data_IF_572150515035
#
_entry.id   IF_572150515035
#
_cell.length_a   1.000
_cell.length_b   1.000
_cell.length_c   1.000
_cell.angle_alpha   90.00
_cell.angle_beta   90.00
_cell.angle_gamma   90.00
#
_symmetry.space_group_name_H-M   'P 1'
#
loop_
_entity.id
_entity.type
_entity.pdbx_description
1 polymer ?
#
# COMPACT_ATOMS: atom_id res chain seq x y z
N UNK A 1 10.74 7.44 -17.56
CA UNK A 1 9.55 6.58 -17.39
C UNK A 1 8.80 6.65 -18.89
N UNK A 2 9.08 4.99 -19.60
CA UNK A 2 7.56 4.81 -20.37
C UNK A 2 6.58 5.53 -20.26
N UNK A 3 5.77 6.56 -21.49
CA UNK A 3 4.49 7.12 -20.64
C UNK A 3 3.42 6.76 -20.21
N UNK A 4 3.51 5.81 -20.20
CA UNK A 4 1.89 4.87 -20.09
C UNK A 4 2.15 3.57 -18.46
N UNK A 5 3.11 3.79 -17.88
CA UNK A 5 3.78 2.77 -17.01
C UNK A 5 3.37 3.12 -15.82
N UNK A 6 3.20 1.86 -14.58
CA UNK A 6 3.52 2.18 -13.29
C UNK A 6 4.40 1.13 -12.72
N UNK A 7 4.65 1.48 -11.65
CA UNK A 7 5.54 0.61 -10.54
C UNK A 7 4.60 -0.18 -9.66
N UNK A 8 3.96 -1.86 -9.90
CA UNK A 8 3.75 -2.25 -9.08
C UNK A 8 3.76 -3.37 -8.27
N UNK A 9 4.18 -3.39 -6.76
CA UNK A 9 5.22 -4.24 -5.88
C UNK A 9 6.78 -4.68 -6.86
N UNK A 10 7.42 -3.58 -7.06
CA UNK A 10 8.52 -3.59 -7.45
C UNK A 10 8.71 -4.03 -9.12
N UNK A 11 7.42 -3.99 -9.49
CA UNK A 11 7.72 -4.35 -11.06
C UNK A 11 7.68 -2.88 -11.91
N UNK A 12 7.89 -2.94 -13.12
CA UNK A 12 7.44 -1.64 -14.17
C UNK A 12 6.30 -2.70 -14.79
N UNK A 13 4.97 -2.14 -15.06
CA UNK A 13 3.96 -2.78 -15.61
C UNK A 13 3.57 -1.40 -16.50
N UNK A 14 3.36 -1.96 -17.55
CA UNK A 14 2.57 -0.71 -19.07
C UNK A 14 0.99 -1.15 -19.28
N UNK A 15 0.79 -0.03 -18.72
CA UNK A 15 -0.94 0.58 -18.49
C UNK A 15 -1.27 1.21 -20.21
N UNK A 16 -0.85 0.69 -20.98
CA UNK A 16 -1.23 1.40 -22.34
C UNK A 16 -2.42 0.92 -22.98
N UNK A 17 -2.06 -0.43 -22.58
CA UNK A 17 -3.87 -1.45 -23.19
C UNK A 17 -4.98 -1.79 -21.88
N UNK A 18 -4.67 -0.89 -21.14
CA UNK A 18 -6.08 -0.84 -19.51
C UNK A 18 -6.84 0.22 -20.31
N UNK A 19 -8.19 0.39 -19.90
CA UNK A 19 -8.57 1.55 -19.58
C UNK A 19 -8.59 2.26 -18.46
N UNK A 20 -7.86 3.62 -18.80
CA UNK A 20 -7.33 4.99 -18.38
C UNK A 20 -8.53 5.38 -16.95
N UNK A 21 -9.83 4.98 -17.05
CA UNK A 21 -10.92 5.20 -16.15
C UNK A 21 -11.50 4.32 -15.58
N UNK A 22 -10.94 3.23 -15.85
CA UNK A 22 -11.23 2.14 -14.37
C UNK A 22 -10.63 2.73 -13.22
N UNK A 23 -11.43 2.21 -12.26
CA UNK A 23 -11.09 2.17 -10.78
C UNK A 23 -9.56 1.64 -10.68
N UNK A 24 -8.98 2.14 -10.12
CA UNK A 24 -7.25 1.18 -9.98
C UNK A 24 -7.88 -0.20 -8.87
N UNK A 25 -8.49 -0.21 -8.44
CA UNK A 25 -9.16 -1.30 -7.34
C UNK A 25 -9.52 -2.29 -8.46
N UNK A 26 -10.74 -2.26 -9.21
CA UNK A 26 -11.21 -2.92 -10.55
C UNK A 26 -9.28 -3.67 -11.19
N UNK A 27 -8.78 -2.83 -11.77
CA UNK A 27 -7.88 -3.31 -12.28
C UNK A 27 -6.92 -3.95 -11.64
N UNK A 28 -6.43 -3.60 -10.19
CA UNK A 28 -5.46 -4.26 -9.65
C UNK A 28 -6.19 -5.90 -9.09
N UNK A 29 -7.18 -6.18 -8.72
CA UNK A 29 -8.40 -7.55 -8.85
C UNK A 29 -8.71 -8.10 -10.14
N UNK A 30 -9.06 -7.26 -11.29
CA UNK A 30 -9.48 -7.90 -12.25
C UNK A 30 -8.06 -8.33 -13.55
N UNK A 31 -7.74 -7.24 -13.62
CA UNK A 31 -6.43 -7.54 -14.33
C UNK A 31 -4.94 -8.31 -14.02
N UNK A 32 -4.82 -7.70 -12.50
CA UNK A 32 -3.60 -8.02 -12.03
C UNK A 32 -4.15 -9.77 -11.20
N UNK A 33 -5.14 -9.50 -10.65
CA UNK A 33 -5.21 -11.07 -9.87
C UNK A 33 -4.83 -10.66 -8.33
N UNK A 34 -4.28 -9.64 -8.07
CA UNK A 34 -4.26 -9.50 -6.54
C UNK A 34 -5.59 -9.49 -6.16
N UNK A 35 -6.00 -10.32 -5.15
CA UNK A 35 -6.87 -10.14 -4.35
C UNK A 35 -7.07 -10.19 -3.45
N UNK A 36 -5.80 -9.56 -2.49
CA UNK A 36 -5.66 -9.14 -1.35
C UNK A 36 -6.36 -7.91 -0.84
N UNK A 37 -5.95 -7.08 -1.73
CA UNK A 37 -6.98 -5.29 -2.15
C UNK A 37 -8.19 -5.80 -1.96
N UNK A 38 -9.30 -5.58 -1.00
CA UNK A 38 -10.65 -6.03 -1.13
C UNK A 38 -11.39 -4.50 -1.50
N UNK A 39 -12.41 -5.64 -2.19
CA UNK A 39 -13.74 -4.10 -2.34
C UNK A 39 -15.11 -4.45 -1.28
N UNK A 40 -15.18 -3.79 -0.51
CA UNK A 40 -15.98 -3.42 0.72
C UNK A 40 -17.06 -2.45 0.51
N UNK A 41 -16.90 -1.57 0.28
CA UNK A 41 -17.64 0.05 -0.10
C UNK A 41 -17.97 0.86 -1.58
N UNK A 42 -16.91 0.57 -1.78
CA UNK A 42 -16.74 1.00 -3.12
C UNK A 42 -16.86 2.60 -2.95
N UNK A 43 -16.84 3.31 -1.86
CA UNK A 43 -16.75 4.82 -2.06
C UNK A 43 -15.92 5.55 -0.59
N UNK A 44 -15.01 4.72 -0.95
CA UNK A 44 -13.55 5.14 -0.05
C UNK A 44 -13.66 5.59 1.41
N UNK A 45 -14.64 4.82 2.30
CA UNK A 45 -14.87 4.81 3.74
C UNK A 45 -14.51 3.79 4.44
N UNK A 46 -14.80 2.12 3.84
CA UNK A 46 -14.06 1.41 4.40
C UNK A 46 -12.91 1.15 4.80
N UNK A 47 -12.00 1.80 3.55
CA UNK A 47 -10.73 0.95 3.81
C UNK A 47 -9.84 -0.26 3.40
N UNK A 48 -10.64 -0.96 2.91
CA UNK A 48 -10.67 -2.71 2.42
C UNK A 48 -9.64 -2.63 1.46
N UNK A 49 -10.09 -1.42 0.58
CA UNK A 49 -9.29 -1.07 -0.58
C UNK A 49 -7.92 -0.53 -0.70
N UNK A 50 -7.28 -0.44 0.47
CA UNK A 50 -6.52 0.40 0.99
C UNK A 50 -4.68 0.00 -0.27
N UNK A 51 -3.94 0.63 -0.74
CA UNK A 51 -3.07 0.34 -1.10
C UNK A 51 -1.51 1.75 -0.34
N UNK A 52 -0.72 1.13 -0.85
CA UNK A 52 0.60 2.09 -0.58
C UNK A 52 0.73 2.83 -2.31
N UNK A 53 0.60 4.32 -1.68
CA UNK A 53 1.02 4.98 -3.31
C UNK A 53 2.30 5.73 -3.02
N UNK A 54 3.30 6.12 -3.82
CA UNK A 54 4.31 7.38 -3.91
C UNK A 54 3.92 8.09 -5.26
N UNK A 55 3.64 9.38 -4.79
CA UNK A 55 3.87 10.06 -6.63
C UNK A 55 4.92 9.89 -7.39
N UNK A 56 4.78 10.39 -8.78
CA UNK A 56 5.54 10.65 -9.46
C UNK A 56 7.05 11.26 -9.70
N UNK A 57 6.91 12.55 -8.83
CA UNK A 57 7.79 12.82 -8.21
C UNK A 57 8.73 12.50 -7.33
N UNK A 58 8.31 11.49 -6.70
CA UNK A 58 8.80 10.30 -5.41
C UNK A 58 8.32 11.20 -4.61
N UNK A 59 8.58 10.62 -3.42
CA UNK A 59 7.85 10.64 -2.12
C UNK A 59 7.91 9.83 -1.13
N UNK A 60 7.01 10.55 -0.04
CA UNK A 60 6.63 9.23 1.04
C UNK A 60 5.43 8.42 0.59
N UNK A 61 5.38 6.77 0.61
CA UNK A 61 4.63 5.76 0.59
C UNK A 61 3.31 6.76 1.40
N UNK A 62 2.15 6.72 0.74
CA UNK A 62 1.48 6.91 1.63
C UNK A 62 -0.22 6.16 1.31
N UNK A 63 -0.65 5.55 2.43
CA UNK A 63 -2.20 5.31 1.95
C UNK A 63 -3.16 5.85 1.28
N UNK A 64 -3.57 4.86 0.24
CA UNK A 64 -4.76 5.77 -0.10
C UNK A 64 -5.83 4.75 -0.98
N UNK A 65 -7.11 5.03 -0.67
CA UNK A 65 -8.15 4.09 -1.25
C UNK A 65 -8.32 3.53 -3.12
N UNK A 66 -7.69 2.82 -3.09
CA UNK A 66 -7.85 2.54 -4.70
C UNK A 66 -9.26 2.67 -5.57
N UNK A 67 -10.12 2.44 -4.77
CA UNK A 67 -11.52 2.15 -5.05
C UNK A 67 -11.85 3.77 -5.80
N UNK A 68 -11.32 5.19 -5.11
CA UNK A 68 -11.57 6.17 -5.82
C UNK A 68 -10.59 6.76 -6.42
N UNK A 69 -9.62 6.22 -6.96
CA UNK A 69 -8.49 5.79 -7.57
C UNK A 69 -9.00 5.29 -8.76
N UNK A 70 -8.58 6.40 -10.26
CA UNK A 70 -8.50 6.18 -11.25
C UNK A 70 -7.42 5.43 -12.36
N UNK A 71 -7.69 4.22 -13.06
CA UNK A 71 -5.93 4.02 -13.20
C UNK A 71 -4.91 5.16 -14.37
N UNK A 72 -5.37 5.93 -14.72
CA UNK A 72 -4.94 6.79 -15.68
C UNK A 72 -4.23 7.97 -14.59
N UNK A 73 -4.95 8.42 -13.60
CA UNK A 73 -4.23 9.01 -12.60
C UNK A 73 -3.28 8.63 -11.42
N UNK A 74 -3.00 7.47 -11.86
CA UNK A 74 -1.75 6.73 -11.27
C UNK A 74 -0.62 6.61 -12.32
N UNK A 75 -0.41 7.00 -13.18
CA UNK A 75 0.74 6.55 -14.35
C UNK A 75 1.81 7.82 -13.83
N UNK A 76 2.97 7.03 -14.17
CA UNK A 76 4.22 7.37 -13.15
C UNK A 76 4.77 6.61 -11.63
N UNK A 77 3.49 6.62 -10.81
CA UNK A 77 3.60 6.50 -9.55
C UNK A 77 3.80 4.93 -9.12
N UNK A 78 4.11 5.13 -8.03
CA UNK A 78 4.67 2.92 -7.40
C UNK A 78 3.60 3.02 -6.79
N UNK A 79 2.77 1.66 -6.52
CA UNK A 79 1.84 1.23 -6.24
C UNK A 79 2.21 0.10 -5.52
N UNK A 80 1.85 -0.17 -4.33
CA UNK A 80 1.91 -1.19 -3.17
C UNK A 80 0.76 -1.90 -2.43
N UNK A 81 0.27 -3.44 -3.26
CA UNK A 81 -0.78 -3.86 -2.16
C UNK A 81 0.08 -4.68 -1.17
N UNK A 82 -0.60 -5.25 -0.52
CA UNK A 82 -0.35 -6.19 0.72
C UNK A 82 0.15 -7.31 0.20
N UNK A 83 0.16 -7.70 -0.87
CA UNK A 83 0.95 -8.32 -1.96
C UNK A 83 2.23 -8.59 -1.55
N UNK A 84 2.45 -7.50 -2.36
CA UNK A 84 4.12 -6.87 -1.97
C UNK A 84 4.34 -6.61 -0.55
N UNK A 85 4.21 -6.43 0.09
CA UNK A 85 4.47 -6.35 2.04
C UNK A 85 5.19 -7.66 2.17
N UNK A 86 4.44 -8.77 1.55
CA UNK A 86 5.00 -9.81 2.43
C UNK A 86 4.33 -10.96 1.78
N UNK A 87 5.24 -12.15 2.03
CA UNK A 87 3.77 -13.55 1.34
C UNK A 87 3.50 -14.73 2.27
N UNK A 88 3.02 -15.66 1.49
CA UNK A 88 2.62 -16.80 2.75
C UNK A 88 3.65 -17.52 3.41
N UNK A 89 4.55 -17.71 2.81
CA UNK A 89 6.23 -18.35 3.12
C UNK A 89 6.67 -17.09 3.56
N UNK A 90 6.73 -15.96 3.84
CA UNK A 90 7.99 -14.71 4.63
C UNK A 90 6.56 -13.90 4.71
N UNK A 91 5.58 -14.04 5.82
CA UNK A 91 4.92 -13.26 6.29
C UNK A 91 5.94 -11.68 6.81
N UNK A 92 5.49 -10.41 6.63
CA UNK A 92 5.70 -9.47 7.28
C UNK A 92 5.76 -9.49 8.82
N UNK A 93 6.66 -8.83 9.62
CA UNK A 93 6.43 -8.43 10.97
C UNK A 93 5.30 -7.87 11.42
N UNK A 94 4.86 -7.19 10.33
CA UNK A 94 3.36 -6.85 10.76
C UNK A 94 2.16 -8.04 10.61
N UNK A 95 2.13 -8.48 9.83
CA UNK A 95 1.11 -9.71 9.34
C UNK A 95 1.29 -10.81 10.44
N UNK A 96 2.37 -10.82 10.54
CA UNK A 96 2.89 -11.73 11.90
C UNK A 96 2.35 -11.78 13.23
N UNK A 97 2.36 -10.46 13.63
CA UNK A 97 2.40 -9.24 14.59
C UNK A 97 0.41 -9.73 14.64
N UNK A 98 -0.21 -9.15 14.22
CA UNK A 98 -1.57 -9.59 13.88
C UNK A 98 -2.66 -10.70 13.83
N UNK A 99 -1.78 -11.75 13.30
CA UNK A 99 -1.85 -13.13 13.63
C UNK A 99 -1.48 -13.91 15.03
N UNK A 100 -0.70 -13.23 15.52
CA UNK A 100 -0.11 -13.80 16.70
C UNK A 100 -0.75 -13.55 18.15
N UNK A 101 -1.62 -11.90 17.69
CA UNK A 101 -2.18 -11.16 19.17
C UNK A 101 -3.94 -10.97 18.36
N UNK A 102 -4.27 -11.39 17.55
CA UNK A 102 -5.65 -11.70 17.34
C UNK A 102 -6.23 -11.13 16.67
N UNK A 103 -5.50 -9.62 15.95
CA UNK A 103 -5.58 -8.82 15.29
C UNK A 103 -6.46 -9.38 13.53
N UNK A 104 -6.30 -10.27 13.77
CA UNK A 104 -7.02 -10.71 12.61
C UNK A 104 -8.18 -12.49 12.74
N UNK A 105 -9.36 -11.74 12.09
CA UNK A 105 -10.37 -13.10 12.40
C UNK A 105 -11.15 -13.33 11.17
N UNK A 106 -11.82 -12.48 10.44
CA UNK A 106 -12.18 -12.77 9.27
C UNK A 106 -11.73 -12.99 8.34
N UNK A 107 -10.72 -11.92 7.68
CA UNK A 107 -9.55 -11.45 7.08
C UNK A 107 -9.72 -10.81 6.29
N UNK A 108 -11.00 -9.98 6.22
CA UNK A 108 -11.52 -9.04 4.78
C UNK A 108 -10.59 -8.00 4.91
N UNK A 109 -10.61 -7.19 5.96
CA UNK A 109 -10.50 -6.04 6.76
C UNK A 109 -8.79 -5.79 6.53
N UNK A 110 -7.97 -7.31 7.03
CA UNK A 110 -6.81 -7.31 7.27
C UNK A 110 -5.92 -6.57 6.52
N UNK A 111 -5.88 -7.05 4.84
CA UNK A 111 -4.90 -6.54 4.24
C UNK A 111 -4.97 -4.63 4.34
N UNK A 112 -6.13 -3.72 4.34
CA UNK A 112 -6.30 -2.43 4.84
C UNK A 112 -5.39 -2.18 5.93
N UNK A 113 -5.67 -2.48 6.95
CA UNK A 113 -4.80 -2.78 8.45
C UNK A 113 -3.42 -2.62 8.15
N UNK A 114 -2.84 -3.93 7.25
CA UNK A 114 -1.56 -4.15 7.31
C UNK A 114 -0.82 -3.09 6.23
N UNK A 115 -1.40 -2.49 5.36
CA UNK A 115 -1.44 -1.14 4.39
C UNK A 115 -1.09 -0.03 5.43
N UNK A 116 -2.10 -0.02 6.29
CA UNK A 116 -2.42 1.92 7.48
C UNK A 116 -1.00 1.64 8.40
N UNK A 117 -0.97 0.29 8.62
CA UNK A 117 0.24 0.25 9.63
C UNK A 117 1.56 0.15 8.81
N UNK A 118 1.70 -0.17 7.61
CA UNK A 118 2.72 -0.10 6.94
C UNK A 118 3.71 1.25 7.35
N UNK A 119 2.47 2.02 6.39
CA UNK A 119 2.68 3.43 6.59
C UNK A 119 3.00 4.09 7.83
N UNK A 120 2.08 3.91 8.83
CA UNK A 120 2.89 4.38 9.93
C UNK A 120 4.43 4.37 10.88
N UNK A 121 4.51 3.08 10.26
CA UNK A 121 5.93 2.50 10.84
C UNK A 121 6.81 2.68 9.95
N UNK A 122 6.74 3.13 8.58
CA UNK A 122 7.80 3.42 7.42
C UNK A 122 7.71 5.27 7.95
N UNK A 123 6.67 6.16 8.50
CA UNK A 123 6.89 7.21 8.72
C UNK A 123 7.60 7.52 10.37
N UNK A 124 7.14 6.97 10.89
CA UNK A 124 7.11 6.91 12.53
C UNK A 124 8.01 5.73 13.25
N UNK A 125 8.82 5.77 13.82
CA UNK A 125 9.68 4.57 14.26
C UNK A 125 8.93 4.30 15.44
N UNK A 126 8.56 5.21 16.08
CA UNK A 126 8.02 5.01 17.54
C UNK A 126 6.53 5.45 17.68
N UNK A 127 5.33 5.09 16.97
CA UNK A 127 4.34 5.58 17.19
C UNK A 127 3.77 5.65 18.48
N UNK A 128 2.95 6.68 19.08
CA UNK A 128 2.50 6.85 20.39
C UNK A 128 0.85 6.04 20.18
N UNK A 129 0.50 5.99 21.11
CA UNK A 129 -1.16 5.65 21.18
C UNK A 129 -2.18 6.19 20.11
N UNK A 130 -2.27 8.03 19.95
CA UNK A 130 -2.51 8.23 19.40
C UNK A 130 -2.40 8.47 17.98
N UNK A 131 -0.54 7.82 17.41
CA UNK A 131 -0.60 7.79 16.33
C UNK A 131 -1.22 6.67 15.55
N UNK A 132 -1.53 5.77 16.48
CA UNK A 132 -1.96 4.34 15.93
C UNK A 132 -2.88 4.72 16.13
N UNK A 133 -4.32 5.12 16.60
CA UNK A 133 -5.52 5.52 16.10
C UNK A 133 -5.84 6.04 15.05
N UNK A 134 -5.05 7.58 15.24
CA UNK A 134 -4.86 7.94 13.57
C UNK A 134 -4.94 7.27 12.47
N UNK A 135 -3.53 6.64 12.40
CA UNK A 135 -3.67 5.62 11.07
C UNK A 135 -4.83 4.68 11.32
N UNK A 136 -5.21 3.89 11.94
CA UNK A 136 -6.52 2.90 11.71
C UNK A 136 -7.73 3.45 11.53
N UNK A 137 -8.14 4.83 11.97
CA UNK A 137 -8.96 5.85 12.03
C UNK A 137 -9.84 5.68 10.32
N UNK A 138 -9.33 5.38 9.44
CA UNK A 138 -9.74 5.09 7.84
C UNK A 138 -10.02 3.72 7.97
N UNK A 139 -9.92 2.60 8.58
CA UNK A 139 -9.96 1.14 8.14
C UNK A 139 -11.47 0.26 9.14
N UNK A 140 -12.45 -0.02 8.95
CA UNK A 140 -13.27 -0.35 8.95
C UNK A 140 -13.32 -2.12 9.60
N UNK A 141 -13.27 -2.45 10.83
CA UNK A 141 -13.44 -4.00 11.09
C UNK A 141 -14.86 -3.86 12.05
N UNK A 142 -15.11 -5.45 11.46
CA UNK A 142 -16.71 -5.98 12.12
C UNK A 142 -16.30 -7.03 13.30
N UNK A 143 -15.48 -7.61 13.46
CA UNK A 143 -15.19 -8.68 14.27
C UNK A 143 -13.84 -8.86 14.79
N UNK A 144 -13.15 -7.97 15.19
CA UNK A 144 -12.50 -7.63 16.59
C UNK A 144 -12.32 -7.00 17.55
N UNK A 145 -13.33 -5.50 17.36
CA UNK A 145 -13.43 -4.58 18.44
C UNK A 145 -12.67 -3.83 18.13
N UNK A 146 -11.23 -4.29 17.33
CA UNK A 146 -9.99 -2.91 17.39
C UNK A 146 -8.99 -3.59 18.42
N UNK A 147 -9.45 -3.68 19.23
CA UNK A 147 -8.48 -3.62 20.46
C UNK A 147 -7.19 -4.76 20.38
N UNK A 148 -7.32 -5.90 19.59
CA UNK A 148 -6.14 -6.69 19.38
C UNK A 148 -5.26 -6.26 18.23
N UNK A 149 -6.04 -5.33 16.91
CA UNK A 149 -5.12 -4.72 15.89
C UNK A 149 -4.24 -3.78 17.22
N UNK A 150 -4.85 -3.24 17.52
CA UNK A 150 -3.52 -1.94 18.43
C UNK A 150 -2.78 -2.94 19.12
N UNK A 151 -3.49 -3.33 20.42
CA UNK A 151 -2.24 -4.25 20.96
C UNK A 151 -0.88 -5.15 19.87
N UNK A 152 -1.50 -5.75 18.42
CA UNK A 152 -0.22 -6.14 17.54
C UNK A 152 0.03 -5.37 17.35
N UNK A 153 -0.08 -3.99 16.72
CA UNK A 153 1.02 -2.80 16.49
C UNK A 153 1.97 -2.57 17.83
N UNK A 154 1.68 -2.24 18.80
CA UNK A 154 2.39 -2.34 20.22
C UNK A 154 3.67 -3.04 20.54
N UNK A 155 2.96 -4.08 19.68
CA UNK A 155 3.87 -5.61 20.44
C UNK A 155 4.26 -6.38 18.96
N UNK A 156 5.00 -5.02 17.76
CA UNK A 156 5.42 -5.56 16.75
C UNK A 156 7.23 -5.96 17.06
N UNK A 157 7.53 -7.35 16.80
CA UNK A 157 8.98 -7.12 17.17
C UNK A 157 9.73 -7.26 15.37
N UNK A 158 10.91 -6.93 15.70
CA UNK A 158 11.65 -6.88 14.31
C UNK A 158 11.35 -5.72 13.36
N UNK A 159 12.79 -5.73 12.35
CA UNK A 159 12.58 -4.39 11.75
C UNK A 159 11.88 -4.27 10.53
N UNK A 160 10.63 -3.41 10.60
CA UNK A 160 10.33 -3.20 9.19
C UNK A 160 11.17 -2.93 8.47
N UNK A 161 11.07 -3.64 7.03
CA UNK A 161 11.43 -3.39 5.84
C UNK A 161 11.03 -1.44 5.31
N UNK A 162 12.27 -0.90 4.97
CA UNK A 162 12.03 -0.03 4.48
C UNK A 162 11.80 -0.02 2.64
N UNK A 163 10.26 -0.31 2.67
CA UNK A 163 9.87 -0.09 1.75
C UNK A 163 10.49 1.71 0.74
N UNK A 164 10.90 2.78 1.69
CA UNK A 164 11.23 3.96 1.43
C UNK A 164 12.18 3.68 0.54
N UNK A 165 13.32 2.91 0.86
CA UNK A 165 14.88 2.62 0.16
C UNK A 165 14.49 2.35 -1.58
N UNK A 166 13.68 1.66 -1.95
CA UNK A 166 13.05 0.76 -2.79
C UNK A 166 12.33 1.92 -3.99
N UNK A 167 11.48 2.26 -3.34
CA UNK A 167 10.75 3.52 -4.02
C UNK A 167 11.93 4.97 -4.29
N UNK A 168 12.28 5.32 -3.67
CA UNK A 168 13.36 5.95 -3.95
C UNK A 168 14.50 6.00 -4.59
N UNK A 169 15.13 5.04 -4.49
CA UNK A 169 16.16 4.35 -5.17
C UNK A 169 15.34 4.06 -6.71
N UNK A 170 14.14 3.89 -7.29
CA UNK A 170 13.51 3.89 -8.43
C UNK A 170 13.54 5.30 -9.01
N UNK A 171 13.11 6.10 -8.17
CA UNK A 171 12.70 7.43 -8.28
C UNK A 171 13.81 8.25 -8.96
N UNK A 172 15.19 8.02 -7.77
CA UNK A 172 16.37 8.76 -8.54
C UNK A 172 16.73 8.12 -9.38
N UNK A 173 16.66 6.99 -9.92
CA UNK A 173 17.05 6.38 -11.31
C UNK A 173 16.73 6.60 -12.55
N UNK A 174 15.09 7.33 -12.80
CA UNK A 174 14.36 7.85 -13.34
C UNK A 174 14.60 9.47 -13.56
N UNK A 175 15.08 9.78 -12.36
CA UNK A 175 15.40 11.30 -12.73
C UNK A 175 16.44 11.82 -13.27
N UNK A 176 17.57 10.85 -13.21
CA UNK A 176 18.91 10.95 -13.69
C UNK A 176 19.20 11.26 -15.41
N UNK A 177 18.29 9.94 -15.96
CA UNK A 177 18.09 10.26 -17.52
C UNK A 177 17.24 11.18 -17.93
N UNK A 178 16.19 11.88 -17.05
CA UNK A 178 15.83 12.89 -17.68
C UNK A 178 16.67 14.67 -17.99
N UNK A 179 17.82 14.35 -17.09
CA UNK A 179 18.69 15.54 -16.98
C UNK A 179 19.56 15.27 -18.47
N UNK A 180 19.45 13.92 -18.83
CA UNK A 180 20.54 14.04 -20.45
C UNK A 180 19.66 14.25 -21.65
N UNK A 181 18.40 14.55 -21.62
CA UNK A 181 18.17 14.95 -22.84
C UNK A 181 17.95 16.39 -23.58
N UNK A 182 18.61 16.88 -22.47
CA UNK A 182 18.69 18.51 -22.87
C UNK A 182 20.25 19.30 -23.09
N UNK A 183 20.94 18.45 -23.60
CA UNK A 183 22.30 18.45 -23.56
C UNK A 183 22.12 18.20 -25.30
N UNK A 184 21.75 19.12 -26.26
CA UNK A 184 21.79 18.67 -27.59
C UNK A 184 21.26 19.46 -28.63
#
# INVERSE_FOLDING_TARGET
>A
MKKNNIILNDNEIDISKSDPNSSLLDWIRLEKQLHGTKEGCAEGDCGACSILLSPVNGGKLRPANSCLLKLGQVVGSSVYTVEGLGSKKLPSPIQKSLTKYGGSQCGFCTPGFVIAITSLLNHKEKPTEIDIHDALAGNLCRCTGYRPIVEAIEKIDGDIPSIFSIASTICLLYTSDAADEHTG
#
